data_IF_767510272291
#
_entry.id   IF_767510272291
#
_cell.length_a   1.000
_cell.length_b   1.000
_cell.length_c   1.000
_cell.angle_alpha   90.00
_cell.angle_beta   90.00
_cell.angle_gamma   90.00
#
_symmetry.space_group_name_H-M   'P 1'
#
loop_
_entity.id
_entity.type
_entity.pdbx_description
1 polymer ?
#
# COMPACT_ATOMS: atom_id res chain seq x y z
N UNK A 1 7.48 -21.44 11.44
CA UNK A 1 8.11 -20.62 9.76
C UNK A 1 7.73 -20.02 9.61
N UNK A 2 8.60 -19.04 9.06
CA UNK A 2 8.80 -17.46 9.18
C UNK A 2 8.22 -17.10 7.68
N UNK A 3 7.13 -15.92 7.71
CA UNK A 3 6.78 -15.71 6.29
C UNK A 3 7.90 -14.46 5.88
N UNK A 4 8.28 -14.24 4.61
CA UNK A 4 9.18 -12.81 4.12
C UNK A 4 8.19 -12.57 3.26
N UNK A 5 7.88 -11.13 3.44
CA UNK A 5 7.60 -10.06 2.15
C UNK A 5 8.15 -9.37 1.68
N UNK A 6 8.23 -9.33 0.38
CA UNK A 6 8.95 -8.37 -0.45
C UNK A 6 8.81 -7.51 -1.23
N UNK A 7 8.99 -6.33 -1.12
CA UNK A 7 8.56 -5.17 -1.94
C UNK A 7 9.56 -4.86 -3.28
N UNK A 8 9.26 -5.28 -4.11
CA UNK A 8 9.93 -5.04 -5.72
C UNK A 8 9.59 -3.46 -6.29
N UNK A 9 10.44 -2.53 -6.34
CA UNK A 9 10.86 -1.24 -6.51
C UNK A 9 10.22 -0.95 -8.01
N UNK A 10 10.23 -1.90 -9.23
CA UNK A 10 9.94 -1.91 -10.72
C UNK A 10 9.69 -3.36 -10.88
N UNK A 11 9.29 -3.56 -12.42
CA UNK A 11 8.71 -4.74 -13.25
C UNK A 11 9.44 -5.79 -13.28
N UNK A 12 10.98 -4.92 -13.53
CA UNK A 12 12.18 -5.81 -13.69
C UNK A 12 12.57 -6.70 -12.49
N UNK A 13 12.89 -6.47 -11.31
CA UNK A 13 13.06 -7.02 -10.08
C UNK A 13 11.66 -7.85 -9.70
N UNK A 14 10.35 -7.67 -9.78
CA UNK A 14 9.44 -8.48 -9.52
C UNK A 14 9.29 -9.44 -10.60
N UNK A 15 9.95 -9.52 -11.99
CA UNK A 15 10.09 -10.77 -12.60
C UNK A 15 11.25 -11.83 -12.18
N UNK A 16 12.31 -11.10 -12.24
CA UNK A 16 13.72 -11.59 -11.49
C UNK A 16 13.37 -12.06 -10.06
N UNK A 17 12.84 -11.94 -9.35
CA UNK A 17 12.11 -12.74 -8.03
C UNK A 17 11.35 -13.77 -8.60
N UNK A 18 10.24 -13.60 -9.40
CA UNK A 18 9.78 -14.18 -9.48
C UNK A 18 10.42 -15.99 -10.11
N UNK A 19 11.38 -15.44 -10.65
CA UNK A 19 12.10 -16.68 -11.77
C UNK A 19 12.96 -17.20 -10.35
N UNK A 20 13.72 -16.99 -9.51
CA UNK A 20 14.42 -17.31 -8.35
C UNK A 20 13.34 -17.84 -7.64
N UNK A 21 12.47 -17.43 -7.27
CA UNK A 21 11.33 -18.39 -6.25
C UNK A 21 11.08 -19.58 -6.89
N UNK A 22 10.42 -19.75 -8.47
CA UNK A 22 10.16 -20.81 -9.31
C UNK A 22 10.84 -22.10 -9.03
N UNK A 23 12.45 -21.22 -9.80
CA UNK A 23 13.64 -21.74 -9.51
C UNK A 23 14.16 -22.58 -8.34
N UNK A 24 13.96 -22.47 -7.08
CA UNK A 24 13.98 -22.98 -5.61
C UNK A 24 12.77 -23.66 -5.09
N UNK A 25 11.75 -23.66 -5.86
CA UNK A 25 11.01 -24.41 -6.09
C UNK A 25 9.93 -23.95 -4.50
N UNK A 26 10.00 -22.48 -4.13
CA UNK A 26 9.35 -21.47 -3.47
C UNK A 26 8.28 -21.35 -3.64
N UNK A 27 7.40 -21.42 -3.17
CA UNK A 27 6.08 -20.98 -3.57
C UNK A 27 5.22 -19.67 -2.63
N UNK A 28 4.77 -19.06 -3.83
CA UNK A 28 4.78 -17.29 -3.04
C UNK A 28 3.08 -17.48 -3.69
N UNK A 29 2.33 -16.09 -3.07
CA UNK A 29 1.29 -15.44 -2.70
C UNK A 29 1.45 -14.47 -3.64
N UNK A 30 0.68 -13.30 -4.20
CA UNK A 30 0.66 -12.54 -4.86
C UNK A 30 -0.82 -11.65 -4.29
N UNK A 31 -0.87 -11.19 -3.25
CA UNK A 31 -1.77 -10.48 -2.82
C UNK A 31 -1.75 -9.18 -3.55
N UNK A 32 -2.34 -9.21 -4.50
CA UNK A 32 -3.20 -7.87 -5.41
C UNK A 32 -4.39 -7.31 -4.24
N UNK A 33 -3.88 -6.51 -3.40
CA UNK A 33 -4.69 -5.26 -2.76
C UNK A 33 -6.04 -4.13 -3.96
N UNK A 34 -6.67 -5.33 -4.34
CA UNK A 34 -7.77 -3.31 -5.30
C UNK A 34 -8.01 -3.00 -3.82
N UNK A 35 -7.82 -1.73 -3.82
CA UNK A 35 -8.49 -0.88 -3.04
C UNK A 35 -10.04 -0.40 -3.52
N UNK A 36 -11.04 0.10 -2.96
CA UNK A 36 -12.59 0.29 -3.53
C UNK A 36 -12.01 1.60 -3.57
N UNK A 37 -12.78 1.92 -5.01
CA UNK A 37 -12.04 3.53 -5.52
C UNK A 37 -12.14 4.73 -4.83
N UNK A 38 -13.61 4.52 -4.15
CA UNK A 38 -13.50 5.64 -2.98
C UNK A 38 -12.27 5.78 -1.87
N UNK A 39 -11.57 4.59 -1.54
CA UNK A 39 -10.82 4.66 -0.56
C UNK A 39 -9.20 5.81 -1.43
N UNK A 40 -9.10 5.19 -2.45
CA UNK A 40 -8.12 5.89 -2.80
C UNK A 40 -8.24 6.88 -3.72
N UNK A 41 -9.12 7.69 -4.00
CA UNK A 41 -9.64 8.99 -4.35
C UNK A 41 -9.57 9.58 -2.60
N UNK A 42 -10.22 9.74 -1.92
CA UNK A 42 -10.56 9.84 -0.27
C UNK A 42 -8.69 10.11 -0.03
N UNK A 43 -7.93 8.94 -0.26
CA UNK A 43 -6.32 9.13 0.44
C UNK A 43 -5.65 10.07 -0.70
N UNK A 44 -5.89 10.28 -1.84
CA UNK A 44 -5.32 11.25 -3.37
C UNK A 44 -5.77 12.80 -2.45
N UNK A 45 -7.28 12.89 -2.38
CA UNK A 45 -7.42 14.04 -1.88
C UNK A 45 -6.83 14.42 -0.26
N UNK A 46 -6.84 14.08 0.30
CA UNK A 46 -5.73 13.97 1.86
C UNK A 46 -4.54 14.70 1.62
N UNK A 47 -4.32 13.64 0.82
CA UNK A 47 -2.66 14.40 0.47
C UNK A 47 -2.55 15.59 -0.37
N UNK A 48 -3.40 15.99 -1.38
CA UNK A 48 -3.72 17.29 -1.79
C UNK A 48 -3.70 18.22 -0.91
N UNK A 49 -4.80 17.76 -0.32
CA UNK A 49 -5.24 19.33 1.23
C UNK A 49 -3.78 18.93 1.71
N UNK A 50 -3.44 18.34 2.73
CA UNK A 50 -2.07 18.06 3.18
C UNK A 50 -0.94 19.59 2.64
N UNK A 51 -0.96 19.11 1.30
CA UNK A 51 0.10 19.90 0.25
C UNK A 51 -0.18 21.45 0.47
N UNK A 52 -1.85 21.62 0.36
CA UNK A 52 -2.39 22.79 0.63
C UNK A 52 -2.37 23.89 1.57
N UNK A 53 -1.80 22.48 3.06
CA UNK A 53 -1.79 23.11 4.47
C UNK A 53 -3.16 23.04 5.05
N UNK A 54 -4.57 22.48 4.14
CA UNK A 54 -5.69 22.21 4.84
C UNK A 54 -5.51 21.08 5.82
N UNK A 55 -4.92 20.93 6.93
CA UNK A 55 -5.12 19.97 7.80
C UNK A 55 -5.90 20.03 9.30
N UNK A 56 -6.18 19.21 9.41
CA UNK A 56 -7.65 19.18 10.68
C UNK A 56 -6.47 18.08 11.66
N UNK A 57 -6.06 18.75 12.61
CA UNK A 57 -5.60 18.30 13.62
C UNK A 57 -6.58 17.44 14.63
N UNK A 58 -5.85 15.94 14.20
CA UNK A 58 -6.30 14.76 15.36
C UNK A 58 -6.26 15.27 16.49
N UNK A 59 -7.01 15.57 18.18
CA UNK A 59 -6.37 16.02 18.45
C UNK A 59 -7.88 14.66 19.72
N UNK A 60 -9.02 14.71 19.29
CA UNK A 60 -10.06 13.60 20.16
C UNK A 60 -10.63 13.01 19.08
N UNK A 61 -11.53 12.18 19.34
CA UNK A 61 -12.40 11.44 18.87
C UNK A 61 -13.84 12.15 18.60
N UNK A 62 -14.03 13.34 19.70
CA UNK A 62 -15.24 14.30 18.92
C UNK A 62 -14.73 15.49 17.85
N UNK A 63 -13.41 15.36 17.38
CA UNK A 63 -13.19 16.12 16.81
C UNK A 63 -13.92 15.96 15.26
N UNK A 64 -14.22 14.23 14.79
CA UNK A 64 -14.87 13.69 13.80
C UNK A 64 -16.42 13.47 14.11
N UNK A 65 -17.00 14.04 15.35
CA UNK A 65 -18.24 14.04 15.55
C UNK A 65 -19.43 15.26 15.08
N UNK A 66 -18.39 16.91 14.51
CA UNK A 66 -18.74 17.55 14.60
C UNK A 66 -19.13 17.90 13.17
#
# INVERSE_FOLDING_TARGET
>A
MDALIVYPENKEQLTALKAVMKAMKISFEQKNIVYPQHVVDGVNESLKQSDQGQLTAFTSIKDLLN
#
